data_IF_305868434339
#
_entry.id   IF_305868434339
#
_cell.length_a   1.000
_cell.length_b   1.000
_cell.length_c   1.000
_cell.angle_alpha   90.00
_cell.angle_beta   90.00
_cell.angle_gamma   90.00
#
_symmetry.space_group_name_H-M   'P 1'
#
loop_
_entity.id
_entity.type
_entity.pdbx_description
1 polymer ?
#
# COMPACT_ATOMS: atom_id res chain seq x y z
N UNK A 1 -2.55 -26.17 -42.21
CA UNK A 1 -1.72 -24.78 -43.00
C UNK A 1 -2.62 -24.18 -42.36
N UNK A 2 -3.94 -23.92 -42.91
CA UNK A 2 -4.87 -22.49 -42.81
C UNK A 2 -5.52 -22.23 -40.99
N UNK A 3 -5.16 -23.49 -40.34
CA UNK A 3 -5.62 -23.19 -39.01
C UNK A 3 -4.73 -22.10 -38.02
N UNK A 4 -3.54 -23.26 -38.52
CA UNK A 4 -2.09 -22.72 -37.94
C UNK A 4 -2.00 -20.69 -38.32
N UNK A 5 -2.31 -20.61 -39.50
CA UNK A 5 -1.99 -19.17 -39.98
C UNK A 5 -3.28 -18.15 -39.28
N UNK A 6 -4.44 -19.18 -39.18
CA UNK A 6 -5.53 -18.40 -38.48
C UNK A 6 -5.51 -17.54 -36.98
N UNK A 7 -4.68 -18.78 -36.74
CA UNK A 7 -4.44 -19.22 -34.99
C UNK A 7 -3.28 -17.93 -34.45
N UNK A 8 -2.74 -17.83 -36.01
CA UNK A 8 -1.41 -16.71 -35.71
C UNK A 8 -2.06 -15.21 -35.87
N UNK A 9 -2.78 -14.87 -37.18
CA UNK A 9 -3.44 -13.50 -37.24
C UNK A 9 -4.33 -13.39 -35.86
N UNK A 10 -5.20 -14.32 -35.59
CA UNK A 10 -5.90 -13.72 -33.80
C UNK A 10 -4.60 -13.65 -32.72
N UNK A 11 -3.89 -14.22 -32.36
CA UNK A 11 -3.09 -13.67 -31.41
C UNK A 11 -2.30 -12.52 -31.68
N UNK A 12 -2.34 -11.90 -33.24
CA UNK A 12 -0.98 -10.81 -33.44
C UNK A 12 -2.32 -9.66 -33.57
N UNK A 13 -3.88 -10.09 -33.69
CA UNK A 13 -4.35 -8.92 -33.93
C UNK A 13 -5.11 -8.89 -31.96
N UNK A 14 -5.19 -9.56 -31.22
CA UNK A 14 -5.36 -10.05 -29.84
C UNK A 14 -3.91 -8.83 -29.07
N UNK A 15 -2.98 -9.20 -29.51
CA UNK A 15 -1.12 -8.67 -28.91
C UNK A 15 -1.73 -7.38 -29.18
N UNK A 16 -2.08 -6.92 -30.62
CA UNK A 16 -2.29 -5.27 -30.94
C UNK A 16 -3.23 -4.62 -30.45
N UNK A 17 -4.57 -5.05 -29.86
CA UNK A 17 -5.68 -4.77 -29.16
C UNK A 17 -4.98 -4.19 -27.83
N UNK A 18 -4.50 -5.87 -26.88
CA UNK A 18 -4.12 -4.87 -25.79
C UNK A 18 -3.12 -3.77 -26.17
N UNK A 19 -2.13 -3.93 -26.49
CA UNK A 19 -1.30 -3.10 -26.64
C UNK A 19 -2.12 -1.44 -26.97
N UNK A 20 -3.26 -1.51 -27.90
CA UNK A 20 -3.77 -0.23 -28.08
C UNK A 20 -4.13 0.26 -26.72
N UNK A 21 -5.18 -1.02 -26.05
CA UNK A 21 -5.75 -0.72 -24.85
C UNK A 21 -4.37 0.09 -24.11
N UNK A 22 -3.51 -0.65 -23.62
CA UNK A 22 -2.58 -0.19 -22.70
C UNK A 22 -2.24 1.45 -23.37
N UNK A 23 -1.79 2.06 -24.65
CA UNK A 23 -1.55 3.33 -24.87
C UNK A 23 -2.47 3.99 -24.28
N UNK A 24 -3.95 3.80 -24.72
CA UNK A 24 -5.04 4.81 -24.54
C UNK A 24 -5.18 4.60 -23.35
N UNK A 25 -5.42 3.58 -22.43
CA UNK A 25 -5.79 3.89 -20.89
C UNK A 25 -4.72 3.80 -20.06
N UNK A 26 -3.46 3.40 -20.37
CA UNK A 26 -2.40 3.24 -19.42
C UNK A 26 -2.49 1.69 -18.72
N UNK A 27 -1.46 1.80 -17.68
CA UNK A 27 -0.83 0.26 -17.15
C UNK A 27 -2.42 0.09 -15.83
N UNK A 28 -2.55 -1.33 -16.02
CA UNK A 28 -3.10 -1.19 -15.09
C UNK A 28 -2.81 -2.40 -13.44
N UNK A 29 -2.58 -1.81 -12.84
CA UNK A 29 -1.62 -2.21 -11.61
C UNK A 29 -2.62 -2.95 -10.34
N UNK A 30 -2.42 -3.86 -9.99
CA UNK A 30 -2.69 -4.39 -8.53
C UNK A 30 -1.83 -4.28 -7.15
N UNK A 31 -2.95 -3.71 -6.19
CA UNK A 31 -1.95 -3.52 -4.86
C UNK A 31 -2.63 -4.61 -3.70
N UNK A 32 -2.35 -4.99 -2.93
CA UNK A 32 -2.70 -5.05 -1.84
C UNK A 32 -3.58 -4.02 -0.41
N UNK A 33 -4.24 -3.87 -0.13
CA UNK A 33 -4.78 -3.14 0.82
C UNK A 33 -5.83 -2.35 0.90
N UNK A 34 -5.60 -1.06 1.10
CA UNK A 34 -6.97 0.10 0.94
C UNK A 34 -5.56 1.18 0.25
N UNK A 35 -6.29 2.47 -0.63
CA UNK A 35 -5.32 3.56 -0.49
C UNK A 35 -5.23 4.30 0.67
N UNK A 36 -3.92 5.25 0.70
CA UNK A 36 -3.47 5.33 1.74
C UNK A 36 -2.20 4.56 2.44
N UNK A 37 -2.46 3.12 1.93
CA UNK A 37 -1.38 2.10 2.89
C UNK A 37 0.19 1.97 1.59
N UNK A 38 0.72 1.54 2.27
CA UNK A 38 2.65 1.38 1.63
C UNK A 38 2.41 0.71 0.54
N UNK A 39 1.70 -0.20 0.30
CA UNK A 39 1.59 -0.72 -0.83
C UNK A 39 0.98 0.15 -2.06
N UNK A 40 0.12 0.94 -1.87
CA UNK A 40 -0.86 1.50 -2.49
C UNK A 40 0.61 2.83 -2.87
N UNK A 41 1.08 3.30 -1.72
CA UNK A 41 2.77 4.25 -1.94
C UNK A 41 3.05 3.89 -3.20
N UNK A 42 3.90 2.76 -2.95
CA UNK A 42 4.38 2.23 -3.67
C UNK A 42 4.12 2.27 -5.10
N UNK A 43 3.03 1.39 -5.22
CA UNK A 43 2.07 1.33 -6.63
C UNK A 43 2.35 2.77 -7.30
N UNK A 44 1.79 3.76 -6.66
CA UNK A 44 1.57 4.85 -7.04
C UNK A 44 2.82 5.83 -7.16
N UNK A 45 4.38 5.27 -6.88
CA UNK A 45 5.79 5.62 -7.54
C UNK A 45 6.26 5.33 -8.15
N UNK A 46 5.94 3.71 -8.53
CA UNK A 46 6.64 3.02 -9.13
C UNK A 46 5.42 3.42 -10.94
N UNK A 47 3.92 3.67 -10.79
CA UNK A 47 3.27 3.17 -12.15
C UNK A 47 2.39 4.97 -11.50
N UNK A 48 2.52 6.18 -12.05
CA UNK A 48 2.29 7.28 -11.91
C UNK A 48 0.69 7.84 -12.51
N UNK A 49 0.88 7.55 -13.61
CA UNK A 49 -0.26 7.30 -14.55
C UNK A 49 -0.98 5.92 -14.68
N UNK A 50 -0.94 4.81 -14.08
CA UNK A 50 -1.34 3.33 -13.94
C UNK A 50 -2.74 3.14 -13.15
N UNK A 51 -3.28 2.83 -13.34
CA UNK A 51 -5.45 2.54 -12.85
C UNK A 51 -4.67 1.31 -11.53
N UNK A 52 -4.71 2.17 -10.42
CA UNK A 52 -4.33 1.25 -9.56
C UNK A 52 -5.66 0.66 -8.78
N UNK A 53 -5.57 -0.56 -9.01
CA UNK A 53 -6.83 -1.44 -8.43
C UNK A 53 -6.20 -2.28 -6.56
N UNK A 54 -6.50 -2.12 -5.69
CA UNK A 54 -6.95 -2.75 -4.20
C UNK A 54 -7.28 -3.71 -4.04
N UNK A 55 -6.40 -5.12 -3.82
CA UNK A 55 -7.16 -6.33 -3.36
C UNK A 55 -6.62 -6.46 -2.09
N UNK A 56 -7.45 -7.90 -1.30
CA UNK A 56 -7.83 -7.74 -0.43
C UNK A 56 -6.71 -8.60 0.50
N UNK A 57 -6.32 -9.53 -0.80
CA UNK A 57 -4.42 -10.06 -0.31
C UNK A 57 -3.69 -10.14 -1.13
N UNK A 58 -2.57 -9.97 -1.18
CA UNK A 58 -1.36 -10.53 -1.69
C UNK A 58 -1.72 -11.63 -2.92
N UNK A 59 -2.42 -13.06 -2.15
CA UNK A 59 -2.44 -14.20 -3.36
C UNK A 59 -3.50 -13.42 -4.45
N UNK A 60 -4.47 -12.50 -4.08
CA UNK A 60 -5.26 -11.97 -5.57
C UNK A 60 -4.84 -11.60 -6.05
N UNK A 61 -4.21 -10.38 -5.49
CA UNK A 61 -3.49 -9.78 -6.49
C UNK A 61 -2.50 -9.90 -7.46
N UNK A 62 -1.61 -10.76 -7.01
CA UNK A 62 -0.85 -12.02 -7.73
C UNK A 62 -1.65 -12.75 -8.65
N UNK A 63 -2.45 -13.30 -8.34
CA UNK A 63 -3.53 -13.99 -9.42
C UNK A 63 -4.74 -13.83 -10.04
N UNK A 64 -4.85 -12.19 -10.16
CA UNK A 64 -5.45 -11.19 -11.30
C UNK A 64 -4.57 -11.19 -12.09
N UNK A 65 -3.20 -10.69 -11.83
CA UNK A 65 -1.67 -10.36 -13.09
C UNK A 65 -2.12 -12.29 -13.50
N UNK A 66 -1.76 -13.00 -12.95
CA UNK A 66 -1.33 -14.68 -13.71
C UNK A 66 -2.45 -15.10 -14.27
N UNK A 67 -3.49 -14.68 -14.39
CA UNK A 67 -4.74 -14.57 -15.36
C UNK A 67 -5.05 -13.97 -16.70
N UNK A 68 -4.13 -12.57 -16.23
CA UNK A 68 -3.76 -11.44 -17.44
C UNK A 68 -4.97 -10.32 -17.32
N UNK A 69 -5.46 -10.26 -16.03
CA UNK A 69 -6.36 -9.60 -15.79
C UNK A 69 -5.92 -7.96 -15.85
N UNK A 70 -4.74 -7.97 -15.20
CA UNK A 70 -4.30 -6.62 -15.02
C UNK A 70 -2.43 -6.94 -15.16
N UNK A 71 -1.71 -5.79 -15.29
CA UNK A 71 -0.35 -5.68 -16.24
C UNK A 71 1.05 -5.95 -15.14
N UNK A 72 0.71 -5.82 -13.90
CA UNK A 72 1.67 -5.92 -12.61
C UNK A 72 0.89 -5.63 -11.46
N UNK A 73 1.48 -5.97 -10.51
CA UNK A 73 1.16 -6.62 -8.91
C UNK A 73 2.30 -5.82 -8.19
N UNK A 74 2.21 -4.74 -7.21
CA UNK A 74 3.16 -4.37 -6.79
C UNK A 74 2.93 -5.00 -4.99
N UNK A 75 3.62 -6.15 -4.44
CA UNK A 75 4.18 -6.44 -3.51
C UNK A 75 4.82 -6.09 -2.93
N UNK A 76 4.81 -6.30 -1.55
CA UNK A 76 5.90 -6.24 -0.76
C UNK A 76 6.60 -7.36 -0.93
N UNK A 77 8.34 -7.51 -0.66
CA UNK A 77 9.30 -8.60 -0.56
C UNK A 77 9.58 -8.93 1.07
N UNK A 78 10.10 -7.74 1.47
CA UNK A 78 10.45 -7.88 2.51
C UNK A 78 10.68 -6.54 3.78
N UNK A 79 10.84 -6.32 4.87
CA UNK A 79 10.56 -5.13 5.63
C UNK A 79 11.56 -5.06 6.49
N UNK A 80 12.27 -4.06 6.59
CA UNK A 80 13.90 -4.08 7.61
C UNK A 80 13.57 -4.14 8.77
N UNK A 81 12.21 -4.06 9.33
CA UNK A 81 11.65 -4.33 10.76
C UNK A 81 11.34 -6.04 10.76
N UNK A 82 10.36 -6.45 10.07
CA UNK A 82 9.95 -7.90 10.76
C UNK A 82 10.81 -8.85 9.62
N UNK A 83 11.19 -8.36 8.83
CA UNK A 83 12.22 -9.64 7.55
C UNK A 83 11.06 -9.32 5.99
N UNK A 84 11.57 -10.50 5.69
CA UNK A 84 10.71 -11.72 4.81
C UNK A 84 9.39 -11.37 4.70
N UNK A 85 8.37 -10.89 3.49
CA UNK A 85 7.38 -11.55 3.32
C UNK A 85 6.90 -12.97 2.87
N UNK A 86 6.74 -13.54 3.62
CA UNK A 86 6.86 -15.38 3.50
C UNK A 86 5.77 -15.53 2.49
N UNK A 87 4.64 -15.16 2.39
CA UNK A 87 3.88 -15.13 1.54
C UNK A 87 3.93 -14.53 -0.06
N UNK A 88 4.61 -13.73 -0.31
CA UNK A 88 5.16 -13.30 -1.56
C UNK A 88 6.13 -13.58 -1.89
N UNK A 89 7.23 -14.64 -1.03
CA UNK A 89 8.34 -14.62 -1.47
C UNK A 89 7.59 -16.03 -1.96
N UNK A 90 7.16 -16.85 -1.24
CA UNK A 90 6.27 -18.20 -1.95
C UNK A 90 5.29 -17.85 -3.08
N UNK A 91 4.80 -17.24 -3.72
CA UNK A 91 3.84 -16.76 -5.13
C UNK A 91 5.56 -16.31 -5.89
N UNK A 92 6.32 -15.81 -5.18
CA UNK A 92 7.21 -15.43 -6.12
C UNK A 92 8.49 -16.43 -6.66
N UNK A 93 8.47 -17.76 -5.70
CA UNK A 93 9.22 -18.59 -6.06
C UNK A 93 8.43 -19.85 -6.90
N UNK A 94 7.12 -19.95 -6.84
CA UNK A 94 6.31 -21.01 -7.08
C UNK A 94 5.78 -20.92 -8.49
N UNK A 95 4.90 -19.48 -8.20
CA UNK A 95 4.47 -18.72 -9.63
C UNK A 95 5.04 -18.57 -10.66
N UNK A 96 4.34 -18.17 -12.28
CA UNK A 96 5.32 -17.97 -13.44
C UNK A 96 5.30 -16.88 -13.72
N UNK A 97 4.94 -15.55 -12.72
CA UNK A 97 5.14 -14.25 -12.69
C UNK A 97 6.28 -14.01 -12.53
N UNK A 98 7.20 -12.81 -13.44
CA UNK A 98 8.55 -12.59 -12.87
C UNK A 98 8.84 -11.39 -11.71
N UNK A 99 9.68 -11.17 -11.62
CA UNK A 99 9.92 -9.44 -10.86
C UNK A 99 10.76 -8.83 -11.99
N UNK A 100 10.01 -7.67 -12.19
CA UNK A 100 10.25 -6.54 -13.51
C UNK A 100 11.18 -5.39 -13.00
N UNK A 101 10.67 -4.97 -11.65
CA UNK A 101 11.57 -3.94 -10.90
C UNK A 101 11.05 -3.98 -9.13
N UNK A 102 12.17 -3.92 -8.83
CA UNK A 102 12.36 -3.32 -7.18
C UNK A 102 12.19 -2.11 -6.65
N UNK A 103 11.49 -1.39 -5.73
CA UNK A 103 12.07 -0.16 -5.01
C UNK A 103 12.49 -0.27 -3.89
N UNK A 104 12.76 0.30 -3.13
CA UNK A 104 13.35 0.56 -1.56
C UNK A 104 11.77 1.78 -1.01
N UNK A 105 11.24 1.59 -0.45
CA UNK A 105 10.28 2.63 0.29
C UNK A 105 10.37 2.39 1.80
N UNK A 106 11.04 3.70 1.88
CA UNK A 106 11.29 4.34 3.47
C UNK A 106 9.79 4.06 4.02
N UNK A 107 9.31 3.51 5.12
CA UNK A 107 8.24 3.56 5.84
C UNK A 107 8.38 4.44 6.90
N UNK A 108 7.68 5.62 6.79
CA UNK A 108 7.89 7.05 7.83
C UNK A 108 6.46 6.66 8.42
N UNK A 109 6.33 6.80 9.87
CA UNK A 109 5.62 7.13 10.48
C UNK A 109 4.97 8.28 10.92
N UNK A 110 3.80 8.94 11.01
CA UNK A 110 3.41 10.33 11.22
C UNK A 110 2.21 10.27 12.28
N UNK A 111 1.99 11.12 13.17
CA UNK A 111 0.72 11.74 14.04
C UNK A 111 -0.30 12.02 13.11
N UNK A 112 -1.10 11.67 12.33
CA UNK A 112 -2.65 12.16 12.10
C UNK A 112 -3.54 12.44 12.51
N UNK A 113 -4.05 13.75 12.92
CA UNK A 113 -5.59 13.44 13.13
C UNK A 113 -6.69 14.43 12.67
N UNK A 114 -7.67 14.51 12.95
CA UNK A 114 -8.90 15.97 12.22
C UNK A 114 -8.19 17.47 12.58
N UNK A 115 -8.56 18.30 11.77
CA UNK A 115 -8.38 19.27 11.90
C UNK A 115 -7.86 20.58 13.65
N UNK A 116 -9.06 19.90 13.98
CA UNK A 116 -9.34 20.17 15.30
C UNK A 116 -8.53 19.66 16.77
N UNK A 117 -7.92 18.73 15.94
CA UNK A 117 -6.99 17.72 16.84
C UNK A 117 -5.73 18.50 17.13
N UNK A 118 -4.65 18.24 18.54
CA UNK A 118 -3.07 18.55 18.08
C UNK A 118 -2.45 18.13 19.55
N UNK A 119 -1.44 18.08 19.36
CA UNK A 119 -1.03 16.94 20.47
C UNK A 119 -1.03 16.78 21.81
N UNK A 120 -1.43 18.15 22.08
CA UNK A 120 -1.68 17.99 23.48
C UNK A 120 -3.36 17.25 23.64
N UNK A 121 -4.24 17.30 22.69
CA UNK A 121 -5.81 16.89 22.57
C UNK A 121 -5.92 15.53 22.67
N UNK A 122 -4.70 15.01 21.83
CA UNK A 122 -4.37 13.16 21.84
C UNK A 122 -4.52 12.48 22.66
N UNK A 123 -5.56 11.72 23.30
CA UNK A 123 -5.46 10.74 24.49
C UNK A 123 -5.09 9.21 24.02
N UNK A 124 -5.55 8.97 23.01
CA UNK A 124 -5.20 7.62 22.12
C UNK A 124 -5.39 7.58 20.70
N UNK A 125 -3.61 6.67 20.45
CA UNK A 125 -3.63 6.71 19.10
C UNK A 125 -3.87 5.07 18.49
N UNK A 126 -4.32 4.97 17.13
CA UNK A 126 -4.65 3.68 16.49
C UNK A 126 -3.88 3.18 15.47
N UNK A 127 -3.86 2.28 15.69
CA UNK A 127 -2.82 1.59 14.21
C UNK A 127 -2.50 0.05 13.97
N UNK A 128 -1.92 -0.12 12.79
CA UNK A 128 -1.38 -1.49 12.88
C UNK A 128 -0.41 -1.72 13.91
N UNK A 129 -0.74 -3.08 14.52
CA UNK A 129 0.67 -3.50 15.82
C UNK A 129 1.73 -2.84 15.15
N UNK A 130 2.40 -3.47 14.31
CA UNK A 130 3.48 -2.83 14.16
C UNK A 130 4.30 -1.20 13.91
N UNK A 131 2.91 -0.64 13.38
CA UNK A 131 3.47 0.68 13.41
C UNK A 131 3.57 1.21 15.03
N UNK A 132 2.61 0.78 15.70
CA UNK A 132 2.33 1.48 17.14
C UNK A 132 3.55 0.39 17.82
N UNK A 133 4.34 -0.64 17.37
CA UNK A 133 5.56 -0.71 18.22
C UNK A 133 6.74 -0.19 17.85
N UNK A 134 6.80 0.25 16.52
CA UNK A 134 7.74 1.33 15.68
C UNK A 134 7.48 2.79 15.88
N UNK A 135 6.49 3.22 17.43
CA UNK A 135 6.69 4.27 17.70
C UNK A 135 6.15 4.04 19.16
N UNK A 136 6.66 3.18 19.42
CA UNK A 136 6.39 2.74 21.22
C UNK A 136 6.79 3.94 21.89
N UNK A 137 8.33 4.45 21.76
CA UNK A 137 9.11 5.88 22.73
C UNK A 137 8.09 6.70 22.71
N UNK A 138 7.37 6.93 21.25
CA UNK A 138 6.41 8.81 21.01
C UNK A 138 5.54 8.29 22.09
N UNK A 139 4.99 6.92 22.00
CA UNK A 139 3.33 6.85 22.58
C UNK A 139 3.51 6.60 23.85
N UNK A 140 4.82 6.59 24.29
CA UNK A 140 5.04 6.09 26.18
C UNK A 140 5.36 7.88 26.17
N UNK A 141 6.14 8.72 25.20
CA UNK A 141 6.32 10.16 25.93
C UNK A 141 5.30 11.21 26.08
N UNK A 142 4.12 10.88 25.57
CA UNK A 142 3.05 11.51 25.36
C UNK A 142 1.76 10.90 26.53
N UNK A 143 2.04 9.81 26.84
CA UNK A 143 0.92 9.03 27.94
C UNK A 143 -0.14 8.58 26.86
N UNK A 144 0.05 8.56 26.12
CA UNK A 144 -1.20 8.32 24.79
C UNK A 144 -1.66 6.61 25.04
N UNK A 145 -2.78 5.99 24.85
CA UNK A 145 -3.03 4.90 24.89
C UNK A 145 -3.35 4.40 23.41
N UNK A 146 -3.15 3.43 22.98
CA UNK A 146 -3.09 2.66 21.72
C UNK A 146 -3.84 1.67 21.45
N UNK A 147 -4.16 1.96 20.21
CA UNK A 147 -5.51 0.63 19.95
C UNK A 147 -4.90 0.07 18.75
N UNK A 148 -5.42 -1.21 18.71
CA UNK A 148 -4.85 -1.85 17.00
C UNK A 148 -5.58 -1.59 16.08
N UNK A 149 -5.38 -1.71 14.88
CA UNK A 149 -6.12 -1.98 13.51
C UNK A 149 -5.75 -2.68 12.58
N UNK A 150 -6.63 -3.01 11.54
CA UNK A 150 -5.82 -4.04 10.76
C UNK A 150 -4.74 -3.68 9.46
N UNK A 151 -4.88 -2.37 9.33
CA UNK A 151 -3.06 -1.60 8.76
C UNK A 151 -3.49 -0.54 9.14
N UNK A 152 -2.56 0.55 8.51
CA UNK A 152 -2.20 1.90 9.30
C UNK A 152 -3.42 3.00 8.22
N UNK A 153 -3.73 2.59 6.66
CA UNK A 153 -4.58 3.30 6.78
C UNK A 153 -5.93 3.43 6.54
N UNK A 154 -6.46 2.33 7.16
CA UNK A 154 -8.06 1.39 8.03
C UNK A 154 -7.82 2.56 9.24
N UNK A 155 -6.82 2.76 9.81
CA UNK A 155 -6.77 3.40 11.18
C UNK A 155 -7.03 5.10 11.01
N UNK A 156 -6.17 5.17 9.99
CA UNK A 156 -6.96 6.61 9.30
C UNK A 156 -8.20 6.92 9.03
N UNK A 157 -8.66 5.95 7.80
CA UNK A 157 -9.72 6.18 8.00
C UNK A 157 -10.97 6.08 8.89
N UNK A 158 -10.62 5.78 10.05
CA UNK A 158 -11.59 5.48 11.37
C UNK A 158 -11.72 6.57 11.41
N UNK A 159 -10.36 7.41 11.86
CA UNK A 159 -10.48 8.44 12.84
C UNK A 159 -10.80 9.72 12.22
N UNK A 160 -10.55 9.62 11.11
CA UNK A 160 -11.75 10.72 9.97
C UNK A 160 -13.29 10.86 9.89
N UNK A 161 -13.39 9.20 10.04
CA UNK A 161 -14.96 8.43 10.03
C UNK A 161 -15.37 9.33 12.12
N UNK A 162 -14.90 9.32 12.98
CA UNK A 162 -14.99 8.96 14.12
C UNK A 162 -14.98 10.64 14.23
N UNK A 163 -14.10 11.30 13.50
CA UNK A 163 -14.26 12.98 13.96
C UNK A 163 -14.11 13.47 15.10
N UNK A 164 -13.29 12.50 16.39
CA UNK A 164 -13.03 12.95 16.96
C UNK A 164 -11.19 13.41 17.52
N UNK A 165 -11.36 15.16 18.17
CA UNK A 165 -9.71 15.56 17.99
C UNK A 165 -8.69 14.93 19.52
N UNK A 166 -9.87 13.95 19.89
CA UNK A 166 -8.65 13.29 21.06
C UNK A 166 -8.14 11.76 20.50
N UNK A 167 -8.87 11.55 19.12
CA UNK A 167 -8.21 10.12 18.71
C UNK A 167 -7.23 10.77 17.52
N UNK A 168 -5.75 9.95 17.59
CA UNK A 168 -5.37 10.23 16.39
C UNK A 168 -4.73 8.66 15.26
N UNK A 169 -4.26 8.59 14.25
CA UNK A 169 -3.72 7.71 13.48
C UNK A 169 -2.04 7.52 13.76
N UNK A 170 -1.40 6.45 13.37
CA UNK A 170 -0.20 6.67 12.99
C UNK A 170 -0.47 6.00 12.02
N UNK A 171 0.52 6.84 10.64
CA UNK A 171 -0.16 6.57 9.62
C UNK A 171 1.34 7.21 8.83
N UNK A 172 0.97 6.72 7.39
CA UNK A 172 1.90 7.48 6.12
C UNK A 172 1.56 8.86 6.27
N UNK A 173 2.34 9.64 5.46
CA UNK A 173 1.60 11.21 5.28
C UNK A 173 0.54 11.38 4.06
N UNK A 174 0.52 10.14 3.35
CA UNK A 174 -0.42 10.19 1.86
C UNK A 174 -1.36 10.06 2.09
N UNK A 175 -1.45 9.12 3.33
CA UNK A 175 -3.05 8.93 4.34
C UNK A 175 -3.52 10.29 5.16
N UNK A 176 -2.65 10.91 4.88
CA UNK A 176 -3.34 12.30 5.84
C UNK A 176 -4.44 12.94 4.10
N UNK A 177 -3.46 12.78 3.35
CA UNK A 177 -4.25 13.63 1.88
C UNK A 177 -5.02 13.03 1.46
N UNK A 178 -4.94 11.38 1.35
CA UNK A 178 -6.30 11.01 1.15
C UNK A 178 -7.74 10.83 1.77
N UNK A 179 -7.50 10.96 3.12
CA UNK A 179 -8.95 11.32 4.24
C UNK A 179 -8.81 12.51 4.98
N UNK A 180 -7.90 13.77 3.99
CA UNK A 180 -8.44 15.00 4.55
C UNK A 180 -8.18 15.22 5.90
N UNK A 181 -7.05 14.71 6.60
CA UNK A 181 -6.43 14.31 7.71
C UNK A 181 -5.67 15.54 7.82
N UNK A 182 -4.65 16.29 9.33
CA UNK A 182 -3.75 16.88 9.09
C UNK A 182 -2.58 16.27 10.07
N UNK A 183 -1.68 16.30 9.61
CA UNK A 183 -0.27 15.60 10.28
C UNK A 183 0.27 16.71 11.47
N UNK A 184 0.11 16.39 12.86
CA UNK A 184 0.04 16.39 14.20
C UNK A 184 1.29 16.89 14.41
N UNK A 185 2.61 15.49 14.41
CA UNK A 185 3.77 15.42 14.28
C UNK A 185 4.46 14.45 13.03
N UNK A 186 5.58 15.17 12.98
CA UNK A 186 6.33 13.81 11.45
C UNK A 186 7.40 13.12 11.98
N UNK A 187 7.53 11.89 10.98
CA UNK A 187 8.74 10.84 11.72
C UNK A 187 8.87 10.70 13.09
N UNK A 188 7.59 10.23 13.24
CA UNK A 188 7.73 9.71 15.22
C UNK A 188 7.85 8.44 14.93
N UNK A 189 8.71 7.40 14.17
CA UNK A 189 9.58 6.40 14.19
C UNK A 189 10.59 6.09 15.49
N UNK A 190 10.57 5.16 16.29
CA UNK A 190 11.98 5.23 16.92
C UNK A 190 12.98 4.99 16.33
N UNK A 191 13.05 4.56 15.07
CA UNK A 191 14.12 4.33 14.16
C UNK A 191 13.93 4.62 12.97
N UNK A 192 14.90 5.45 12.18
CA UNK A 192 14.77 5.86 10.60
C UNK A 192 14.92 5.32 9.85
N UNK A 193 15.50 4.24 10.12
CA UNK A 193 16.59 3.61 8.65
C UNK A 193 15.02 2.06 9.06
N UNK A 194 13.40 2.15 8.65
CA UNK A 194 12.77 1.19 8.03
C UNK A 194 12.80 1.63 6.70
N UNK A 195 13.12 0.27 5.73
CA UNK A 195 12.46 0.55 4.61
C UNK A 195 11.43 -1.09 4.57
N UNK A 196 10.83 -0.58 3.50
CA UNK A 196 10.09 -2.05 2.50
C UNK A 196 10.27 -1.84 1.21
#
# INVERSE_FOLDING_TARGET
>A
VENAYVRFLKNTIDLSCDFQFRVMHGMRVTYCGVEGAFSYIAAKRMFPEAELTAFSSFNEAYKAVDRGEYDCAVLPLENSYVGEVGTVMDLTFSGDLFVNQVIDLPVVQNLIGVNESTIESVKTVVSHPQALQQCEKYIERHGYESQSYSNTALAAMHVKSLNDPTVAAIAADEASDVFGLRILDSEINDSKNNIT
#
